data_IF_778930386841
#
_entry.id   IF_778930386841
#
_cell.length_a   1.000
_cell.length_b   1.000
_cell.length_c   1.000
_cell.angle_alpha   90.00
_cell.angle_beta   90.00
_cell.angle_gamma   90.00
#
_symmetry.space_group_name_H-M   'P 1'
#
loop_
_entity.id
_entity.type
_entity.pdbx_description
1 polymer ?
#
# COMPACT_ATOMS: atom_id res chain seq x y z
N UNK A 1 9.61 12.38 6.95
CA UNK A 1 8.91 11.33 5.65
C UNK A 1 7.63 10.77 6.45
N UNK A 2 6.52 11.26 5.73
CA UNK A 2 5.63 10.59 5.89
C UNK A 2 5.39 8.82 4.98
N UNK A 3 4.93 7.52 5.52
CA UNK A 3 5.14 6.89 5.11
C UNK A 3 3.67 6.05 5.40
N UNK A 4 2.55 5.56 4.38
CA UNK A 4 1.65 4.91 4.59
C UNK A 4 1.28 3.54 4.43
N UNK A 5 0.65 2.71 5.13
CA UNK A 5 0.97 1.15 5.12
C UNK A 5 -0.49 1.09 4.41
N UNK A 6 -0.80 -0.11 3.64
CA UNK A 6 -2.53 -0.29 3.18
C UNK A 6 -2.01 -1.66 3.28
N UNK A 7 -2.76 -2.39 4.45
CA UNK A 7 -3.54 -3.48 4.44
C UNK A 7 -2.74 -3.66 6.15
N UNK A 8 -3.59 -3.81 6.98
CA UNK A 8 -3.49 -3.90 8.60
C UNK A 8 -3.34 -5.16 9.43
N UNK A 9 -2.97 -6.00 7.96
CA UNK A 9 -3.06 -7.35 8.80
C UNK A 9 -1.64 -7.98 9.71
N UNK A 10 -0.92 -9.02 9.89
CA UNK A 10 0.05 -8.97 10.40
C UNK A 10 1.19 -8.40 9.70
N UNK A 11 1.04 -8.81 8.65
CA UNK A 11 2.44 -8.25 7.11
C UNK A 11 2.74 -6.65 7.44
N UNK A 12 1.08 -5.81 7.31
CA UNK A 12 1.22 -4.74 7.37
C UNK A 12 1.37 -3.97 8.47
N UNK A 13 0.87 -4.77 9.79
CA UNK A 13 1.15 -4.34 11.23
C UNK A 13 3.05 -4.39 11.43
N UNK A 14 3.76 -5.39 11.18
CA UNK A 14 5.10 -5.86 11.21
C UNK A 14 5.46 -4.63 10.50
N UNK A 15 5.28 -4.22 9.28
CA UNK A 15 5.38 -3.04 8.34
C UNK A 15 5.44 -1.81 8.87
N UNK A 16 4.63 -1.59 9.31
CA UNK A 16 4.15 0.14 10.23
C UNK A 16 5.20 -0.27 11.74
N UNK A 17 5.16 -1.07 12.15
CA UNK A 17 6.34 -1.11 13.48
C UNK A 17 7.68 -0.69 13.19
N UNK A 18 8.33 -1.74 12.19
CA UNK A 18 9.30 -1.65 11.58
C UNK A 18 10.04 -0.04 11.25
N UNK A 19 8.91 0.40 10.31
CA UNK A 19 9.28 1.91 9.80
C UNK A 19 8.96 3.07 10.39
N UNK A 20 8.03 2.89 11.80
CA UNK A 20 7.88 4.21 12.63
C UNK A 20 9.31 4.37 13.32
N UNK A 21 10.12 3.33 13.60
CA UNK A 21 11.32 3.55 14.53
C UNK A 21 12.27 5.02 14.21
N UNK A 22 12.22 5.16 12.59
CA UNK A 22 12.82 6.36 11.65
C UNK A 22 11.84 7.39 11.17
N UNK A 23 10.54 7.08 10.75
CA UNK A 23 9.24 7.90 10.33
C UNK A 23 8.17 7.93 10.74
N UNK A 24 7.24 9.08 9.90
CA UNK A 24 5.88 8.75 10.60
C UNK A 24 5.13 8.36 9.62
N UNK A 25 4.65 7.26 10.83
CA UNK A 25 3.40 6.22 9.72
C UNK A 25 2.38 6.04 10.42
N UNK A 26 1.69 5.57 8.82
CA UNK A 26 0.04 5.61 9.07
C UNK A 26 0.08 4.34 8.48
N UNK A 27 -1.12 3.63 9.08
CA UNK A 27 -2.26 2.42 8.27
C UNK A 27 -3.21 2.89 8.23
N UNK A 28 -3.88 1.62 7.44
CA UNK A 28 -5.21 1.75 6.84
C UNK A 28 -5.77 0.43 6.18
N UNK A 29 -6.84 0.28 6.48
CA UNK A 29 -7.51 -1.16 5.43
C UNK A 29 -9.14 -0.80 5.23
N UNK A 30 -9.51 -1.93 4.09
CA UNK A 30 -10.74 -1.46 4.06
C UNK A 30 -11.76 -1.80 5.17
N UNK A 31 -11.54 -2.52 6.02
CA UNK A 31 -12.27 -2.52 7.01
C UNK A 31 -11.76 -1.63 8.19
N UNK A 32 -11.95 -0.81 9.00
CA UNK A 32 -11.69 -0.15 10.43
C UNK A 32 -10.98 -0.85 11.36
N UNK A 33 -10.10 -0.58 11.91
CA UNK A 33 -9.46 -1.46 12.96
C UNK A 33 -8.73 -0.10 14.23
N UNK A 34 -9.09 -0.70 15.11
CA UNK A 34 -9.10 0.14 16.51
C UNK A 34 -7.53 -0.52 16.98
N UNK A 35 -6.71 0.20 16.05
CA UNK A 35 -4.98 -0.28 15.95
C UNK A 35 -4.50 1.43 16.20
N UNK A 36 -3.03 1.90 16.76
CA UNK A 36 -2.41 2.87 16.57
C UNK A 36 -2.22 3.47 15.06
N UNK A 37 -2.26 4.68 14.82
CA UNK A 37 -1.87 4.97 13.28
C UNK A 37 -2.52 5.06 12.87
N UNK A 38 -4.04 4.39 12.84
CA UNK A 38 -5.10 3.68 12.08
C UNK A 38 -5.49 5.00 11.02
N UNK A 39 -5.53 5.35 9.72
CA UNK A 39 -6.25 6.41 9.24
C UNK A 39 -7.28 5.82 8.34
N UNK A 40 -7.75 6.74 7.68
CA UNK A 40 -8.84 6.40 6.61
C UNK A 40 -8.01 6.37 5.31
N UNK A 41 -8.34 5.24 4.03
CA UNK A 41 -8.01 5.03 3.06
C UNK A 41 -8.16 6.62 1.87
N UNK A 42 -8.81 7.25 2.20
CA UNK A 42 -9.15 9.00 1.92
C UNK A 42 -7.94 9.45 2.65
N UNK A 43 -7.06 9.74 3.98
CA UNK A 43 -6.10 9.95 4.18
C UNK A 43 -4.91 9.36 3.73
N UNK A 44 -4.87 8.19 4.29
CA UNK A 44 -3.48 7.73 4.00
C UNK A 44 -3.05 8.06 2.33
N UNK A 45 -3.96 7.92 1.11
CA UNK A 45 -3.43 9.08 -0.23
C UNK A 45 -2.61 9.74 -0.10
N UNK A 46 -2.31 10.85 1.10
CA UNK A 46 -1.90 12.14 0.91
C UNK A 46 -0.55 11.48 1.56
N UNK A 47 -0.27 10.56 2.08
CA UNK A 47 1.31 9.95 2.47
C UNK A 47 2.69 10.20 1.10
N UNK A 48 3.77 10.60 1.45
CA UNK A 48 4.19 10.33 -0.08
C UNK A 48 4.79 9.24 -0.37
N UNK A 49 4.55 8.52 0.59
CA UNK A 49 4.98 6.91 0.13
C UNK A 49 3.84 5.52 0.52
N UNK A 50 3.92 5.43 -0.31
CA UNK A 50 2.72 3.73 0.19
C UNK A 50 3.31 2.71 0.00
N UNK A 51 2.88 1.91 0.96
CA UNK A 51 3.64 0.58 1.04
C UNK A 51 2.23 -0.53 0.74
N UNK A 52 2.09 -1.07 -0.25
CA UNK A 52 0.62 -1.80 -0.44
C UNK A 52 1.12 -3.33 -0.30
N UNK A 53 0.58 -4.08 0.74
CA UNK A 53 0.40 -5.16 1.06
C UNK A 53 -0.53 -6.12 1.10
N UNK A 54 -1.87 -5.30 -0.07
CA UNK A 54 -3.14 -6.22 -0.12
C UNK A 54 -2.62 -7.66 -1.07
N UNK A 55 -3.04 -8.31 -0.74
CA UNK A 55 -3.15 -9.75 -1.65
C UNK A 55 -3.03 -9.52 -2.85
N UNK A 56 -2.25 -10.01 -3.67
CA UNK A 56 -2.22 -10.31 -5.05
C UNK A 56 -3.63 -10.58 -5.92
N UNK A 57 -4.63 -11.35 -5.56
CA UNK A 57 -5.49 -11.74 -6.37
C UNK A 57 -6.83 -10.54 -5.93
N UNK A 58 -6.62 -9.24 -5.18
CA UNK A 58 -7.61 -8.28 -4.71
C UNK A 58 -6.75 -6.97 -5.18
N UNK A 59 -5.50 -6.69 -5.64
CA UNK A 59 -5.23 -5.35 -5.88
C UNK A 59 -5.83 -4.74 -6.87
N UNK A 60 -6.28 -5.65 -8.22
CA UNK A 60 -6.85 -4.46 -8.98
C UNK A 60 -7.56 -3.99 -8.48
N UNK A 61 -8.87 -4.53 -8.09
CA UNK A 61 -10.24 -4.07 -7.37
C UNK A 61 -9.89 -3.13 -6.73
N UNK A 62 -8.93 -2.80 -5.80
CA UNK A 62 -8.51 -2.11 -4.70
C UNK A 62 -8.10 -0.92 -5.55
N UNK A 63 -7.12 -1.14 -6.55
CA UNK A 63 -6.70 -0.18 -6.99
C UNK A 63 -7.89 1.08 -7.97
N UNK A 64 -8.53 0.28 -8.12
CA UNK A 64 -9.80 1.00 -9.48
C UNK A 64 -10.85 1.19 -7.93
N UNK A 65 -10.99 1.27 -7.14
CA UNK A 65 -12.26 1.33 -5.79
C UNK A 65 -11.45 2.54 -5.36
N UNK A 66 -10.36 2.34 -4.22
CA UNK A 66 -10.11 2.79 -3.38
C UNK A 66 -8.56 3.96 -3.95
N UNK A 67 -7.92 3.98 -5.37
CA UNK A 67 -6.58 4.45 -4.90
C UNK A 67 -6.92 5.50 -5.75
N UNK A 68 -5.92 6.59 -5.13
CA UNK A 68 -5.93 7.66 -6.01
C UNK A 68 -4.79 8.21 -6.28
N UNK A 69 -4.28 8.69 -7.38
CA UNK A 69 -2.82 8.75 -7.40
C UNK A 69 -2.84 10.31 -7.38
N UNK A 70 -1.61 10.43 -6.57
CA UNK A 70 -1.22 12.26 -6.20
C UNK A 70 0.49 12.51 -6.10
N UNK A 71 1.10 11.73 -6.80
CA UNK A 71 2.40 11.56 -7.30
C UNK A 71 3.05 10.85 -5.64
N UNK A 72 2.59 9.70 -5.46
CA UNK A 72 3.23 8.86 -4.57
C UNK A 72 4.13 7.79 -4.58
N UNK A 73 5.05 8.07 -3.83
CA UNK A 73 5.79 6.61 -4.49
C UNK A 73 5.51 5.31 -3.93
N UNK A 74 5.29 4.11 -4.42
CA UNK A 74 4.23 3.02 -4.13
C UNK A 74 5.70 2.07 -4.00
N UNK A 75 6.18 1.41 -2.86
CA UNK A 75 6.47 0.07 -2.67
C UNK A 75 5.14 -1.24 -2.67
N UNK A 76 5.68 -1.88 -3.50
CA UNK A 76 4.79 -3.09 -3.42
C UNK A 76 5.30 -4.41 -3.08
N UNK A 77 4.49 -4.68 -1.66
CA UNK A 77 5.01 -5.63 -0.34
C UNK A 77 3.76 -6.49 -0.28
N UNK A 78 3.27 -6.55 -1.43
CA UNK A 78 2.30 -8.16 -1.47
C UNK A 78 2.86 -9.60 -1.23
N UNK A 79 2.60 -10.49 -0.03
CA UNK A 79 3.24 -11.55 -0.40
C UNK A 79 2.24 -12.83 -1.24
N UNK A 80 3.47 -13.71 -1.45
CA UNK A 80 3.03 -14.90 -2.20
C UNK A 80 2.78 -14.94 -3.20
N UNK A 81 3.36 -13.75 -4.22
CA UNK A 81 3.11 -13.39 -5.56
C UNK A 81 4.80 -14.52 -6.13
N UNK A 82 4.15 -15.10 -7.08
CA UNK A 82 5.08 -16.21 -7.84
C UNK A 82 5.12 -15.23 -8.98
N UNK A 83 6.41 -15.78 -9.70
CA UNK A 83 6.64 -15.09 -10.87
C UNK A 83 5.95 -14.54 -12.00
N UNK A 84 5.33 -15.19 -12.06
CA UNK A 84 4.00 -14.94 -13.01
C UNK A 84 3.14 -13.92 -12.73
N UNK A 85 2.81 -14.38 -11.46
CA UNK A 85 1.56 -13.40 -10.72
C UNK A 85 2.12 -11.58 -10.79
N UNK A 86 3.75 -11.75 -10.68
CA UNK A 86 4.51 -10.23 -10.10
C UNK A 86 4.50 -9.36 -11.02
N UNK A 87 4.64 -10.28 -12.73
CA UNK A 87 4.77 -9.85 -14.01
C UNK A 87 3.21 -8.99 -14.18
N UNK A 88 2.17 -10.10 -13.93
CA UNK A 88 0.91 -9.37 -14.20
C UNK A 88 0.79 -7.98 -13.16
N UNK A 89 0.65 -8.25 -12.29
CA UNK A 89 0.85 -7.50 -10.91
C UNK A 89 1.78 -5.53 -11.42
N UNK A 90 2.42 -5.72 -12.18
CA UNK A 90 3.10 -4.79 -12.68
C UNK A 90 2.49 -4.06 -13.52
N UNK A 91 1.72 -5.17 -14.55
CA UNK A 91 0.40 -4.44 -15.60
C UNK A 91 -0.30 -3.76 -15.03
N UNK A 92 -0.70 -4.53 -13.92
CA UNK A 92 -2.18 -3.67 -13.32
C UNK A 92 -1.97 -2.60 -12.84
N UNK A 93 -0.49 -2.22 -12.20
CA UNK A 93 -0.22 -0.74 -11.55
C UNK A 93 0.37 0.15 -12.44
N UNK A 94 0.43 -0.11 -13.64
CA UNK A 94 0.99 0.80 -14.47
C UNK A 94 -0.26 1.26 -14.80
N UNK A 95 -1.61 0.64 -14.95
CA UNK A 95 -2.47 1.35 -15.22
C UNK A 95 -3.13 2.51 -14.38
N UNK A 96 -2.63 2.26 -13.12
CA UNK A 96 -2.78 3.75 -12.37
C UNK A 96 -1.79 4.02 -11.74
N UNK A 97 -0.69 4.18 -11.69
CA UNK A 97 0.58 4.38 -11.44
C UNK A 97 1.78 4.84 -12.50
N UNK A 98 2.53 5.74 -12.72
CA UNK A 98 3.51 5.87 -13.84
C UNK A 98 4.61 4.77 -12.99
N UNK A 99 5.40 4.13 -14.13
CA UNK A 99 6.52 3.27 -13.61
C UNK A 99 7.43 4.05 -12.93
N UNK A 100 7.65 5.40 -13.03
CA UNK A 100 8.89 5.44 -12.13
C UNK A 100 8.99 5.66 -10.35
N UNK A 101 7.30 5.57 -10.37
CA UNK A 101 6.33 5.87 -9.23
C UNK A 101 6.50 4.59 -8.51
N UNK A 102 7.34 3.76 -8.93
CA UNK A 102 6.56 1.90 -8.45
C UNK A 102 8.17 1.20 -8.11
N UNK A 103 8.31 0.98 -7.10
CA UNK A 103 9.47 0.13 -6.90
C UNK A 103 8.66 -1.75 -6.17
#
# INVERSE_FOLDING_TARGET
MKIGIIGAGKWGSALEFALSQNNETFISSRKVRAIQNFVSLSEIMRCEYLVITVPAQHIASWLEEFFVFRGQKILVASKGIEASSGRFLNEIYSNYIPDENIA
#
